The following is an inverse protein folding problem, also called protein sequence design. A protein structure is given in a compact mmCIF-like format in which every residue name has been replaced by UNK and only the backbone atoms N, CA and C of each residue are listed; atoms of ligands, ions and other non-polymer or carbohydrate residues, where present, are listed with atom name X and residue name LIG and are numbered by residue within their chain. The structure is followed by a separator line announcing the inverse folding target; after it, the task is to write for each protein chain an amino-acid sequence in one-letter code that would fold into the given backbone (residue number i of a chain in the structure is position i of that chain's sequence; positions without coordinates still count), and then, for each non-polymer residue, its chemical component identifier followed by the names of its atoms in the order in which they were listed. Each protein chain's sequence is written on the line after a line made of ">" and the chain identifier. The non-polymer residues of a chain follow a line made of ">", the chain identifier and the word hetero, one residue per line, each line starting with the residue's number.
data_IF_548446001608
#
_entry.id   IF_548446001608
#
_cell.length_a   1.000
_cell.length_b   1.000
_cell.length_c   1.000
_cell.angle_alpha   90.00
_cell.angle_beta   90.00
_cell.angle_gamma   90.00
#
_symmetry.space_group_name_H-M   'P 1'
#
loop_
_entity.id
_entity.type
_entity.pdbx_description
1 polymer ?
#
# COMPACT_ATOMS: atom_id res chain seq x y z
N UNK A 1 -37.04 34.86 -60.56
CA UNK A 1 -36.37 33.92 -60.56
C UNK A 1 -35.72 33.94 -59.40
N UNK A 2 -36.10 33.61 -58.62
CA UNK A 2 -35.07 33.81 -56.88
C UNK A 2 -34.00 32.41 -56.46
N UNK A 3 -33.04 33.04 -56.83
CA UNK A 3 -31.65 32.19 -55.96
C UNK A 3 -31.65 32.51 -54.20
N UNK A 4 -32.35 31.13 -54.20
CA UNK A 4 -31.91 30.60 -52.24
C UNK A 4 -30.70 30.43 -52.24
N UNK A 5 -29.91 30.95 -51.79
CA UNK A 5 -28.51 30.63 -51.45
C UNK A 5 -28.56 29.83 -49.86
N UNK A 6 -28.24 28.60 -50.08
CA UNK A 6 -27.86 27.64 -48.90
C UNK A 6 -26.48 27.70 -48.46
N UNK A 7 -26.88 28.70 -47.39
CA UNK A 7 -25.30 28.25 -46.67
C UNK A 7 -25.70 27.63 -45.36
N UNK A 8 -24.28 26.62 -46.03
CA UNK A 8 -23.71 25.20 -44.70
C UNK A 8 -23.54 26.06 -43.96
N UNK A 9 -24.06 25.77 -42.70
CA UNK A 9 -23.38 26.04 -41.37
C UNK A 9 -23.03 24.57 -41.15
N UNK A 10 -21.44 24.95 -41.31
CA UNK A 10 -20.48 24.07 -40.57
C UNK A 10 -20.60 24.27 -39.05
N UNK A 11 -20.83 22.94 -38.21
CA UNK A 11 -20.73 22.84 -37.08
C UNK A 11 -19.71 21.98 -37.29
N UNK A 12 -18.26 23.04 -36.59
CA UNK A 12 -17.32 22.55 -35.98
C UNK A 12 -17.50 21.85 -34.64
N UNK A 13 -17.60 20.49 -34.52
CA UNK A 13 -17.89 19.47 -33.29
C UNK A 13 -16.24 20.06 -33.01
N UNK A 14 -16.30 20.68 -31.53
CA UNK A 14 -15.02 20.62 -31.08
C UNK A 14 -15.37 19.25 -30.37
N UNK A 15 -14.44 18.56 -30.85
CA UNK A 15 -13.88 17.05 -29.78
C UNK A 15 -13.46 17.63 -28.58
N UNK A 16 -13.33 17.78 -27.86
CA UNK A 16 -12.87 17.79 -26.67
C UNK A 16 -12.44 16.15 -26.62
N UNK A 17 -10.92 16.32 -26.68
CA UNK A 17 -10.44 15.19 -26.41
C UNK A 17 -10.58 14.28 -25.44
N UNK A 18 -10.56 13.10 -25.10
CA UNK A 18 -10.77 12.11 -24.19
C UNK A 18 -9.66 12.53 -23.13
N UNK A 19 -9.79 12.64 -21.71
CA UNK A 19 -8.85 13.02 -20.75
C UNK A 19 -8.94 11.08 -20.87
N UNK A 20 -7.29 10.79 -19.75
CA UNK A 20 -7.52 9.67 -19.60
C UNK A 20 -8.54 8.75 -19.31
N UNK A 21 -9.07 7.58 -20.14
CA UNK A 21 -10.09 6.73 -19.74
C UNK A 21 -9.85 6.37 -17.92
N UNK A 22 -10.58 6.94 -17.42
CA UNK A 22 -11.27 6.72 -15.93
C UNK A 22 -11.59 5.40 -15.90
N UNK A 23 -11.02 4.28 -14.82
CA UNK A 23 -11.97 3.27 -14.29
C UNK A 23 -12.43 3.40 -12.97
N UNK A 24 -13.63 3.32 -12.40
CA UNK A 24 -14.61 3.25 -11.02
C UNK A 24 -13.47 2.51 -9.90
N UNK A 25 -13.16 1.42 -10.44
CA UNK A 25 -12.28 0.63 -9.21
C UNK A 25 -10.66 -0.12 -9.74
N UNK A 26 -10.15 -0.50 -8.92
CA UNK A 26 -9.13 -1.20 -9.53
C UNK A 26 -9.00 -2.25 -10.48
N UNK A 27 -10.42 -2.97 -10.17
CA UNK A 27 -10.79 -4.13 -10.94
C UNK A 27 -11.18 -3.59 -12.36
N UNK A 28 -12.01 -2.72 -12.37
CA UNK A 28 -12.29 -2.26 -13.52
C UNK A 28 -10.67 -2.03 -14.44
N UNK A 29 -10.07 -1.30 -13.92
CA UNK A 29 -8.41 -0.56 -14.40
C UNK A 29 -7.97 -1.86 -15.30
N UNK A 30 -7.63 -2.96 -14.49
CA UNK A 30 -6.76 -4.32 -14.55
C UNK A 30 -7.57 -4.69 -15.84
N UNK A 31 -9.43 -4.69 -15.74
CA UNK A 31 -9.53 -5.42 -17.17
C UNK A 31 -9.50 -4.17 -17.92
N UNK A 32 -9.60 -3.54 -18.08
CA UNK A 32 -9.51 -2.57 -19.32
C UNK A 32 -8.27 -2.56 -19.76
N UNK A 33 -7.29 -2.68 -18.83
CA UNK A 33 -5.77 -2.64 -19.02
C UNK A 33 -5.29 -3.68 -19.86
N UNK A 34 -6.29 -4.86 -18.99
CA UNK A 34 -5.35 -6.04 -20.08
C UNK A 34 -6.37 -6.32 -21.44
N UNK A 35 -7.64 -5.88 -21.86
CA UNK A 35 -8.36 -5.32 -22.91
C UNK A 35 -7.53 -4.71 -23.98
N UNK A 36 -7.14 -3.34 -23.31
CA UNK A 36 -6.68 -2.02 -24.42
C UNK A 36 -5.34 -2.49 -24.97
N UNK A 37 -4.69 -3.48 -23.89
CA UNK A 37 -3.15 -3.18 -23.99
C UNK A 37 -2.30 -2.40 -23.20
N UNK A 38 -3.15 -1.67 -22.65
CA UNK A 38 -2.48 -0.07 -21.59
C UNK A 38 -1.84 -0.33 -20.16
N UNK A 39 -0.98 0.59 -19.86
CA UNK A 39 -1.00 0.45 -18.38
C UNK A 39 -1.72 1.28 -17.49
N UNK A 40 -1.37 1.28 -16.36
CA UNK A 40 -2.21 2.13 -15.15
C UNK A 40 -1.59 3.29 -14.56
N UNK A 41 -2.34 3.82 -14.53
CA UNK A 41 -2.08 5.65 -13.78
C UNK A 41 -2.72 5.52 -12.75
N UNK A 42 -2.57 5.32 -11.52
CA UNK A 42 -3.30 5.60 -9.89
C UNK A 42 -2.89 6.73 -9.27
N UNK A 43 -4.16 7.14 -9.24
CA UNK A 43 -3.80 8.67 -8.47
C UNK A 43 -4.18 8.54 -7.14
N UNK A 44 -2.97 8.65 -6.37
CA UNK A 44 -3.59 8.85 -4.72
C UNK A 44 -3.90 10.44 -4.68
N UNK A 45 -5.63 10.52 -4.48
CA UNK A 45 -5.59 12.16 -4.86
C UNK A 45 -6.63 12.40 -3.17
N UNK A 46 -7.27 13.79 -2.79
CA UNK A 46 -8.05 14.63 -2.44
C UNK A 46 -8.78 15.17 -3.31
N UNK A 47 -9.87 15.27 -3.68
CA UNK A 47 -10.66 15.83 -4.63
C UNK A 47 -11.25 17.01 -4.12
N UNK A 48 -11.66 16.87 -2.96
CA UNK A 48 -12.58 17.86 -2.70
C UNK A 48 -11.47 19.56 -1.51
N UNK A 49 -10.00 18.87 -0.86
CA UNK A 49 -9.17 19.34 -0.26
C UNK A 49 -7.88 19.97 -0.94
N UNK A 50 -7.70 18.72 -1.53
CA UNK A 50 -6.31 19.11 -1.66
C UNK A 50 -5.63 19.78 -3.03
N UNK A 51 -5.21 20.96 -3.02
CA UNK A 51 -5.03 21.59 -3.82
C UNK A 51 -3.75 21.26 -4.76
N UNK A 52 -2.91 20.48 -4.99
CA UNK A 52 -1.91 20.35 -5.72
C UNK A 52 -2.47 18.93 -6.14
N UNK A 53 -3.12 18.04 -5.87
CA UNK A 53 -4.24 17.13 -6.28
C UNK A 53 -5.11 17.81 -7.67
N UNK A 54 -5.37 18.40 -7.02
CA UNK A 54 -6.65 19.50 -7.95
C UNK A 54 -5.50 19.57 -9.24
N UNK A 55 -4.61 20.25 -9.03
CA UNK A 55 -3.62 21.07 -10.34
C UNK A 55 -2.69 19.94 -10.68
N UNK A 56 -2.43 18.72 -10.03
CA UNK A 56 -2.34 17.46 -10.86
C UNK A 56 -3.30 17.05 -11.92
N UNK A 57 -4.31 17.06 -11.49
CA UNK A 57 -5.90 16.40 -12.30
C UNK A 57 -6.13 17.24 -13.65
N UNK A 58 -6.31 18.72 -13.00
CA UNK A 58 -6.90 20.04 -14.39
C UNK A 58 -5.44 20.42 -15.07
N UNK A 59 -4.73 20.68 -14.48
CA UNK A 59 -3.32 21.61 -15.08
C UNK A 59 -2.19 20.58 -16.12
N UNK A 60 -1.89 19.07 -15.59
CA UNK A 60 -1.47 18.11 -15.81
C UNK A 60 -2.38 17.16 -16.56
N UNK A 61 -3.00 16.09 -16.02
CA UNK A 61 -2.87 15.13 -16.14
C UNK A 61 -4.17 15.33 -17.52
N UNK A 62 -5.00 16.17 -17.23
CA UNK A 62 -6.14 16.86 -18.55
C UNK A 62 -5.61 17.61 -19.50
N UNK A 63 -4.38 17.99 -19.65
CA UNK A 63 -3.60 18.66 -20.69
C UNK A 63 -3.65 18.30 -22.08
N UNK A 64 -3.52 18.95 -22.87
CA UNK A 64 -3.04 18.51 -24.34
C UNK A 64 -1.94 17.79 -24.47
N UNK A 65 -1.11 18.29 -24.13
CA UNK A 65 0.19 17.53 -24.20
C UNK A 65 0.68 16.37 -23.23
N UNK A 66 0.05 15.94 -22.22
CA UNK A 66 -0.37 14.76 -21.20
C UNK A 66 -1.45 14.20 -22.32
N UNK A 67 -2.12 14.64 -22.52
CA UNK A 67 -3.36 13.49 -23.15
C UNK A 67 -2.78 13.16 -24.62
N UNK A 68 -2.27 13.96 -25.55
CA UNK A 68 -1.49 13.43 -26.84
C UNK A 68 -0.04 12.41 -26.49
N UNK A 69 0.67 12.67 -25.26
CA UNK A 69 1.32 11.70 -24.75
C UNK A 69 1.19 10.53 -24.34
N UNK A 70 0.37 10.54 -23.31
CA UNK A 70 0.02 9.02 -22.63
C UNK A 70 -1.85 9.12 -22.90
N UNK A 71 -2.75 9.81 -23.40
CA UNK A 71 -3.85 9.22 -23.49
C UNK A 71 -4.38 7.30 -23.72
N UNK A 72 -3.89 7.45 -25.06
CA UNK A 72 -3.66 6.04 -25.76
C UNK A 72 -3.12 5.19 -24.92
N UNK A 73 -2.07 5.47 -23.82
CA UNK A 73 -1.13 4.26 -23.04
C UNK A 73 -1.59 3.93 -21.62
N UNK A 74 -2.38 4.88 -20.53
CA UNK A 74 -2.80 4.83 -19.91
C UNK A 74 -4.20 4.37 -19.34
N UNK A 75 -4.80 3.54 -18.05
CA UNK A 75 -6.14 3.86 -17.73
C UNK A 75 -5.84 4.23 -16.27
N UNK A 76 -6.35 5.28 -16.02
CA UNK A 76 -6.65 6.15 -14.97
C UNK A 76 -7.62 5.85 -13.77
N UNK A 77 -6.94 5.44 -12.40
CA UNK A 77 -8.19 4.77 -11.07
C UNK A 77 -7.74 6.11 -10.01
N UNK A 78 -8.44 6.90 -9.27
CA UNK A 78 -8.18 7.22 -8.49
C UNK A 78 -8.65 6.67 -6.91
N UNK A 79 -7.61 7.13 -6.21
CA UNK A 79 -7.69 6.29 -4.70
C UNK A 79 -8.14 7.92 -4.24
N UNK A 80 -9.38 8.31 -3.87
CA UNK A 80 -9.70 9.51 -3.68
C UNK A 80 -9.90 9.37 -1.54
N UNK A 81 -9.40 10.47 -1.18
CA UNK A 81 -9.37 10.58 0.23
C UNK A 81 -9.96 12.11 0.77
N UNK A 82 -11.08 12.33 0.32
CA UNK A 82 -12.06 13.30 0.75
C UNK A 82 -12.18 13.32 2.43
N UNK A 83 -12.66 14.68 2.50
CA UNK A 83 -12.09 15.39 4.26
C UNK A 83 -14.02 15.43 4.32
N UNK A 84 -14.56 16.01 3.24
CA UNK A 84 -15.92 16.59 3.55
C UNK A 84 -16.95 15.35 4.15
N UNK A 85 -17.58 15.54 5.30
CA UNK A 85 -18.25 14.55 6.07
C UNK A 85 -19.09 13.08 4.88
N UNK A 86 -19.81 14.52 3.96
CA UNK A 86 -20.95 14.09 3.24
C UNK A 86 -20.07 12.50 2.06
N UNK A 87 -18.95 12.78 1.40
CA UNK A 87 -18.40 12.34 0.89
C UNK A 87 -17.40 11.37 1.75
N UNK A 88 -17.24 11.49 2.73
CA UNK A 88 -16.40 10.57 4.13
C UNK A 88 -17.76 9.12 4.13
N UNK A 89 -19.04 9.67 4.61
CA UNK A 89 -19.95 9.25 4.95
C UNK A 89 -20.44 7.44 3.58
N UNK A 90 -20.12 8.28 2.55
CA UNK A 90 -20.62 7.50 1.58
C UNK A 90 -19.30 5.83 1.11
N UNK A 91 -18.30 6.23 1.77
CA UNK A 91 -17.03 5.07 1.77
C UNK A 91 -17.77 4.30 2.97
N UNK A 92 -17.62 3.07 2.70
CA UNK A 92 -17.40 2.15 3.72
C UNK A 92 -15.93 2.22 4.05
N UNK A 93 -16.68 1.15 5.13
CA UNK A 93 -15.24 0.88 6.49
C UNK A 93 -14.18 0.39 6.14
N UNK A 94 -14.87 -0.84 5.50
CA UNK A 94 -13.44 -1.27 4.76
C UNK A 94 -12.91 -1.22 3.21
N UNK A 95 -13.57 -0.12 2.60
CA UNK A 95 -12.82 0.76 1.41
C UNK A 95 -12.09 1.82 1.56
N UNK A 96 -12.20 2.24 2.90
CA UNK A 96 -11.18 3.02 3.95
C UNK A 96 -10.17 2.81 3.91
N UNK A 97 -10.31 1.53 4.83
CA UNK A 97 -9.04 0.50 5.63
C UNK A 97 -8.22 0.56 3.77
N UNK A 98 -8.90 -0.05 2.80
CA UNK A 98 -8.21 -0.95 1.97
C UNK A 98 -7.59 0.40 1.28
N UNK A 99 -7.95 1.57 1.14
CA UNK A 99 -7.27 2.74 0.33
C UNK A 99 -6.20 3.24 1.43
N UNK A 100 -6.32 2.94 2.47
CA UNK A 100 -4.99 3.78 3.64
C UNK A 100 -3.96 2.68 3.30
N UNK A 101 -4.13 0.99 3.07
CA UNK A 101 -3.09 0.06 3.31
C UNK A 101 -2.23 0.66 1.77
N UNK A 102 -3.29 0.95 0.75
CA UNK A 102 -2.52 1.06 -0.43
C UNK A 102 -1.97 1.78 -0.12
N UNK A 103 -1.75 3.27 0.49
CA UNK A 103 -1.26 4.19 0.63
C UNK A 103 0.03 4.12 1.58
N UNK A 104 0.26 3.44 2.93
CA UNK A 104 0.88 2.64 3.05
C UNK A 104 1.94 1.93 2.70
N UNK A 105 1.30 0.80 2.05
CA UNK A 105 2.33 -0.60 1.01
C UNK A 105 2.80 0.47 0.32
N UNK A 106 2.47 1.57 -0.68
CA UNK A 106 2.97 2.16 -1.70
C UNK A 106 3.99 3.67 -0.98
N UNK A 107 4.22 3.35 0.61
CA UNK A 107 4.73 4.55 0.88
C UNK A 107 4.67 6.19 0.76
N UNK A 108 3.10 6.44 -0.04
CA UNK A 108 2.48 7.13 -0.13
C UNK A 108 2.51 8.40 0.91
N UNK A 109 3.70 9.19 1.12
CA UNK A 109 3.91 10.38 2.25
C UNK A 109 2.79 11.44 2.33
N UNK A 110 2.58 11.73 1.65
CA UNK A 110 1.52 12.56 0.86
C UNK A 110 0.93 12.54 -0.13
N UNK A 111 -0.17 13.63 -0.25
CA UNK A 111 -1.10 13.75 -1.86
C UNK A 111 -0.42 15.26 -2.43
N UNK A 112 -1.05 14.77 -3.96
CA UNK A 112 -0.93 13.51 -4.71
C UNK A 112 0.25 13.10 -4.37
N UNK A 113 0.10 11.56 -5.11
CA UNK A 113 0.61 10.73 -5.06
C UNK A 113 0.50 9.61 -6.01
N UNK A 114 1.37 9.67 -7.19
CA UNK A 114 0.72 8.53 -8.36
C UNK A 114 1.65 6.91 -8.30
N UNK A 115 1.04 6.21 -8.77
CA UNK A 115 1.94 4.71 -8.73
C UNK A 115 1.04 4.36 -10.42
N UNK A 116 2.52 4.07 -11.00
CA UNK A 116 2.26 3.50 -12.44
C UNK A 116 2.24 2.15 -12.39
N UNK A 117 1.42 1.27 -12.82
CA UNK A 117 1.38 -0.15 -13.16
C UNK A 117 1.41 -0.39 -14.93
N UNK A 118 1.69 -1.78 -14.87
CA UNK A 118 1.79 -2.57 -16.12
C UNK A 118 0.14 -2.87 -16.38
N UNK A 119 0.11 -3.57 -17.47
CA UNK A 119 -1.38 -4.01 -17.99
C UNK A 119 -1.79 -5.23 -16.80
N UNK A 120 -0.50 -5.61 -15.91
CA UNK A 120 -1.23 -7.09 -14.78
C UNK A 120 -1.51 -6.24 -13.41
N UNK A 121 -0.92 -4.78 -13.18
CA UNK A 121 -1.02 -4.22 -12.27
C UNK A 121 -0.31 -4.18 -11.18
N UNK A 122 1.22 -4.68 -11.94
CA UNK A 122 2.66 -5.19 -11.69
C UNK A 122 3.21 -3.26 -11.81
N UNK A 123 3.32 -3.31 -10.41
CA UNK A 123 4.28 -1.64 -10.23
C UNK A 123 5.59 -1.16 -10.86
N UNK A 124 5.72 0.07 -11.39
CA UNK A 124 6.89 -0.26 -11.59
C UNK A 124 7.81 1.06 -11.36
N UNK A 125 6.87 2.40 -11.21
CA UNK A 125 7.14 3.94 -10.69
C UNK A 125 6.48 4.58 -9.62
N UNK A 126 7.09 5.36 -8.61
CA UNK A 126 5.64 5.97 -7.76
C UNK A 126 6.09 7.80 -8.20
N UNK A 127 5.33 8.27 -7.89
CA UNK A 127 5.94 9.74 -8.38
C UNK A 127 4.99 10.81 -7.25
N UNK A 128 5.80 10.82 -6.56
CA UNK A 128 5.24 11.78 -5.13
C UNK A 128 5.22 13.52 -5.66
N UNK A 129 3.72 14.27 -5.38
CA UNK A 129 3.62 15.60 -5.85
C UNK A 129 3.46 15.81 -7.05
N UNK A 130 2.69 17.48 -7.27
CA UNK A 130 2.46 17.34 -8.30
C UNK A 130 3.91 18.20 -8.99
N UNK A 131 3.97 18.42 -10.29
CA UNK A 131 4.87 19.28 -10.36
C UNK A 131 3.87 20.66 -11.14
N UNK A 132 5.18 21.74 -11.78
CA UNK A 132 3.87 22.79 -12.21
C UNK A 132 3.55 22.75 -13.72
N UNK A 133 4.21 22.27 -14.07
CA UNK A 133 3.73 21.65 -15.74
C UNK A 133 3.33 20.46 -16.04
N UNK A 134 2.84 20.38 -17.29
CA UNK A 134 3.66 18.58 -17.76
C UNK A 134 4.13 18.61 -18.49
N UNK A 135 5.30 19.30 -19.03
CA UNK A 135 6.42 19.28 -19.53
C UNK A 135 7.53 19.01 -18.68
N UNK A 136 7.17 19.41 -16.90
CA UNK A 136 8.05 19.27 -15.82
C UNK A 136 7.83 17.63 -15.27
N UNK A 137 6.29 17.11 -15.56
CA UNK A 137 5.91 15.94 -15.34
C UNK A 137 6.51 14.91 -16.11
N UNK A 138 6.53 14.78 -17.37
CA UNK A 138 6.17 13.75 -18.53
C UNK A 138 7.49 13.22 -17.87
N UNK A 139 8.81 13.97 -17.92
CA UNK A 139 10.27 13.16 -17.92
C UNK A 139 10.00 12.18 -16.88
N UNK A 140 9.18 12.61 -15.95
CA UNK A 140 9.27 11.81 -14.49
C UNK A 140 8.33 10.16 -15.18
N UNK A 141 7.44 10.72 -16.02
CA UNK A 141 6.73 9.46 -16.37
C UNK A 141 7.30 8.40 -17.49
N UNK A 142 8.16 9.40 -17.63
CA UNK A 142 9.55 8.56 -18.74
C UNK A 142 10.48 7.70 -18.16
N UNK A 143 11.06 8.34 -17.13
CA UNK A 143 11.77 7.45 -16.27
C UNK A 143 11.27 6.36 -15.41
N UNK A 144 9.96 6.38 -15.00
CA UNK A 144 8.93 5.13 -14.83
C UNK A 144 9.33 4.02 -16.01
N UNK A 145 8.75 4.30 -17.06
CA UNK A 145 8.26 3.61 -18.54
C UNK A 145 9.83 3.16 -18.49
N UNK A 146 11.08 3.62 -18.56
CA UNK A 146 12.29 3.03 -19.03
C UNK A 146 12.66 2.27 -17.84
N UNK A 147 12.31 2.14 -16.19
CA UNK A 147 12.74 1.43 -15.45
C UNK A 147 11.70 -0.18 -16.02
N UNK A 148 10.40 0.48 -16.00
CA UNK A 148 9.26 -1.08 -16.36
C UNK A 148 10.36 -1.60 -18.21
N UNK A 149 10.77 -1.00 -18.93
CA UNK A 149 11.53 -1.73 -19.88
C UNK A 149 12.83 -2.21 -19.29
N UNK A 150 13.67 -1.92 -18.67
CA UNK A 150 14.87 -2.63 -18.00
C UNK A 150 14.61 -3.38 -17.19
N UNK A 151 12.98 -3.76 -16.71
CA UNK A 151 12.64 -4.66 -15.89
C UNK A 151 12.08 -5.85 -16.88
N UNK A 152 11.33 -5.73 -17.79
CA UNK A 152 11.05 -6.98 -18.79
C UNK A 152 11.95 -7.55 -19.27
N UNK A 153 13.21 -6.54 -20.03
CA UNK A 153 14.30 -6.72 -20.69
C UNK A 153 14.79 -8.33 -19.91
N UNK A 154 15.00 -7.93 -18.42
CA UNK A 154 16.04 -8.64 -17.41
C UNK A 154 14.92 -10.14 -17.61
N UNK A 155 13.59 -10.05 -17.18
CA UNK A 155 12.64 -11.07 -16.82
C UNK A 155 12.43 -11.57 -18.11
N UNK A 156 12.85 -11.20 -19.39
CA UNK A 156 13.13 -12.05 -20.73
C UNK A 156 14.24 -12.91 -20.42
N UNK A 157 15.18 -12.05 -19.74
CA UNK A 157 16.48 -12.60 -20.38
C UNK A 157 16.53 -13.83 -19.37
N UNK A 158 15.65 -13.74 -17.79
CA UNK A 158 15.71 -14.49 -17.09
C UNK A 158 14.96 -15.77 -17.43
N UNK A 159 13.87 -15.78 -17.77
CA UNK A 159 13.10 -17.00 -18.44
C UNK A 159 14.04 -18.04 -19.41
N UNK A 160 15.31 -17.37 -19.81
CA UNK A 160 15.70 -18.33 -20.70
C UNK A 160 17.00 -18.88 -20.52
N UNK A 161 17.10 -18.88 -18.70
CA UNK A 161 18.40 -18.62 -17.98
C UNK A 161 18.24 -19.73 -16.77
N UNK A 162 18.96 -20.44 -15.89
CA UNK A 162 19.21 -21.64 -14.89
C UNK A 162 19.83 -20.88 -13.64
N UNK A 163 19.77 -21.75 -12.43
CA UNK A 163 20.26 -21.33 -11.46
C UNK A 163 20.49 -20.23 -11.07
N UNK A 164 21.72 -20.17 -10.35
CA UNK A 164 22.02 -18.26 -9.74
C UNK A 164 22.32 -17.52 -11.36
N UNK A 165 22.48 -17.73 -12.28
CA UNK A 165 22.20 -16.46 -13.51
C UNK A 165 21.01 -16.44 -13.95
N UNK A 166 19.83 -17.12 -13.78
CA UNK A 166 18.29 -17.19 -13.60
C UNK A 166 18.32 -15.93 -12.48
N UNK A 167 19.10 -16.19 -11.01
CA UNK A 167 18.56 -15.70 -10.34
C UNK A 167 19.06 -13.73 -9.71
N UNK A 168 20.63 -13.73 -10.21
CA UNK A 168 20.46 -12.68 -11.00
C UNK A 168 19.92 -11.66 -12.10
N UNK A 169 19.35 -12.22 -13.02
CA UNK A 169 19.02 -11.62 -13.75
C UNK A 169 17.74 -11.07 -13.29
N UNK A 170 16.82 -11.71 -12.66
CA UNK A 170 15.69 -11.44 -11.92
C UNK A 170 15.99 -10.24 -11.04
N UNK A 171 17.00 -10.35 -10.32
CA UNK A 171 17.21 -9.30 -9.16
C UNK A 171 17.44 -7.86 -9.88
N UNK A 172 18.60 -8.27 -10.83
CA UNK A 172 18.77 -7.05 -12.17
C UNK A 172 17.06 -5.94 -12.65
N UNK A 173 16.48 -7.20 -12.34
CA UNK A 173 15.06 -6.26 -13.32
C UNK A 173 14.10 -5.87 -11.76
N UNK A 174 14.55 -6.62 -10.62
CA UNK A 174 13.81 -5.90 -9.49
C UNK A 174 14.76 -4.69 -9.01
N UNK A 175 15.57 -4.34 -8.92
CA UNK A 175 16.52 -3.58 -8.44
C UNK A 175 17.00 -2.15 -9.30
N UNK A 176 16.22 -1.99 -10.26
CA UNK A 176 15.66 -1.09 -10.78
C UNK A 176 14.54 -0.02 -10.43
N UNK A 177 14.06 -0.94 -9.76
CA UNK A 177 12.43 -0.74 -9.34
C UNK A 177 12.38 -0.08 -7.80
N UNK A 178 11.47 0.92 -7.59
CA UNK A 178 11.46 1.64 -6.05
C UNK A 178 11.00 0.44 -5.41
N UNK A 179 11.92 0.58 -3.99
CA UNK A 179 11.66 -0.58 -2.95
C UNK A 179 10.44 -0.73 -3.16
N UNK A 180 9.11 -0.21 -2.69
CA UNK A 180 7.99 -0.06 -2.42
C UNK A 180 7.20 -1.01 -3.62
N UNK A 181 7.70 -0.66 -4.95
CA UNK A 181 7.12 -1.51 -6.51
C UNK A 181 7.46 -3.23 -6.19
N UNK A 182 9.16 -3.01 -6.13
CA UNK A 182 10.35 -3.94 -5.88
C UNK A 182 9.30 -5.48 -5.02
N UNK A 183 8.93 -4.63 -3.85
CA UNK A 183 8.20 -5.50 -2.74
C UNK A 183 6.79 -5.85 -3.07
N UNK A 184 6.37 -5.95 -4.30
CA UNK A 184 5.46 -6.64 -5.19
C UNK A 184 4.99 -7.66 -6.00
N UNK A 185 6.28 -8.08 -6.57
CA UNK A 185 6.58 -9.10 -6.97
C UNK A 185 7.48 -10.19 -6.46
N UNK A 186 6.13 -10.63 -5.59
CA UNK A 186 6.46 -11.65 -4.31
C UNK A 186 7.15 -13.10 -5.86
N UNK A 187 6.40 -13.62 -6.49
CA UNK A 187 6.89 -14.65 -7.60
C UNK A 187 8.19 -14.70 -7.92
N UNK A 188 8.85 -13.68 -8.52
CA UNK A 188 10.31 -12.95 -8.72
C UNK A 188 11.09 -13.62 -7.63
N UNK A 189 10.88 -12.90 -6.29
CA UNK A 189 11.79 -12.92 -4.82
C UNK A 189 11.96 -13.87 -4.68
N UNK A 190 10.53 -15.06 -4.32
CA UNK A 190 10.54 -15.94 -4.44
C UNK A 190 11.15 -17.30 -4.70
N UNK A 191 11.11 -16.96 -6.31
CA UNK A 191 12.65 -17.84 -7.37
C UNK A 191 13.56 -17.65 -7.25
N UNK A 192 14.02 -15.86 -6.80
CA UNK A 192 15.52 -15.87 -6.45
C UNK A 192 15.48 -16.59 -4.82
N UNK A 193 14.83 -16.70 -4.01
CA UNK A 193 15.31 -17.19 -2.61
C UNK A 193 15.40 -18.76 -2.78
N UNK A 194 14.65 -19.02 -3.49
CA UNK A 194 14.49 -21.15 -3.85
C UNK A 194 15.83 -21.46 -4.60
N UNK A 195 16.78 -20.13 -5.30
CA UNK A 195 18.09 -20.89 -6.02
C UNK A 195 19.46 -20.24 -4.87
N UNK A 196 19.24 -18.94 -4.23
CA UNK A 196 20.21 -17.79 -3.71
C UNK A 196 20.40 -17.89 -2.08
N UNK A 197 20.22 -19.57 -1.60
CA UNK A 197 19.86 -19.82 -0.62
C UNK A 197 20.81 -19.70 0.30
N UNK A 198 21.85 -18.66 0.24
CA UNK A 198 23.30 -18.20 0.79
C UNK A 198 22.70 -16.56 0.86
N UNK A 199 21.51 -16.17 0.18
CA UNK A 199 21.32 -14.52 0.55
C UNK A 199 22.17 -13.44 0.04
N UNK A 200 23.18 -13.83 -1.23
CA UNK A 200 24.42 -13.52 -1.86
C UNK A 200 23.85 -12.19 -2.29
N UNK A 201 22.35 -12.31 -2.82
CA UNK A 201 21.12 -11.33 -3.52
C UNK A 201 20.49 -10.32 -2.68
N UNK A 202 20.53 -10.77 -1.48
CA UNK A 202 20.03 -9.99 -0.85
C UNK A 202 18.49 -9.71 -0.49
N UNK A 203 17.84 -10.84 -1.16
CA UNK A 203 15.82 -10.92 -1.08
C UNK A 203 15.67 -11.88 0.28
N UNK A 204 16.68 -12.04 0.85
CA UNK A 204 16.13 -13.10 2.10
C UNK A 204 15.09 -12.27 2.80
N UNK A 205 14.07 -12.75 3.38
CA UNK A 205 13.14 -11.92 4.85
C UNK A 205 12.19 -11.42 3.78
N UNK A 206 11.69 -10.99 2.45
CA UNK A 206 10.73 -10.66 1.24
C UNK A 206 10.42 -11.83 0.59
N UNK A 207 9.35 -11.21 -0.43
CA UNK A 207 8.47 -12.13 -1.02
C UNK A 207 7.46 -12.31 -0.28
N UNK A 208 6.91 -14.06 -0.42
CA UNK A 208 5.82 -14.37 0.68
C UNK A 208 5.81 -14.61 2.38
N UNK A 209 7.60 -14.05 2.82
CA UNK A 209 7.53 -13.57 3.97
C UNK A 209 7.11 -12.37 4.53
N UNK A 210 7.27 -11.62 3.73
CA UNK A 210 6.97 -10.33 3.80
C UNK A 210 5.21 -10.02 3.51
N UNK A 211 4.39 -11.37 2.34
CA UNK A 211 2.88 -10.83 2.74
C UNK A 211 2.44 -11.35 3.95
N UNK A 212 3.03 -12.70 4.15
CA UNK A 212 2.64 -13.07 5.71
C UNK A 212 2.65 -12.30 7.01
N UNK A 213 3.86 -11.75 6.79
CA UNK A 213 3.60 -10.38 8.02
C UNK A 213 2.78 -9.43 8.09
N UNK A 214 2.67 -8.82 6.61
CA UNK A 214 1.46 -7.71 6.16
C UNK A 214 0.25 -8.12 6.93
N UNK A 215 -0.05 -9.68 6.60
CA UNK A 215 -1.41 -10.15 6.86
C UNK A 215 -1.34 -9.80 8.14
N UNK A 216 -0.75 -10.96 9.28
CA UNK A 216 -0.85 -10.70 10.23
C UNK A 216 -1.19 -10.19 11.25
N UNK A 217 -0.08 -8.32 10.82
CA UNK A 217 0.20 -7.46 11.29
C UNK A 217 -1.73 -6.55 10.68
N UNK A 218 -1.88 -6.92 9.81
CA UNK A 218 -3.61 -6.21 9.23
C UNK A 218 -4.59 -6.90 10.67
N UNK A 219 -4.43 -7.82 10.48
CA UNK A 219 -5.16 -8.93 11.09
C UNK A 219 -5.15 -8.43 12.63
N UNK A 220 -4.30 -8.18 13.34
CA UNK A 220 -4.11 -7.95 14.54
C UNK A 220 -4.32 -6.24 14.64
N UNK A 221 -4.17 -5.30 13.83
CA UNK A 221 -5.05 -4.06 14.10
C UNK A 221 -6.57 -3.94 13.77
N UNK A 222 -6.80 -4.77 13.23
CA UNK A 222 -8.45 -4.78 12.50
C UNK A 222 -8.79 -5.39 14.26
N UNK A 223 -8.71 -5.93 14.49
CA UNK A 223 -8.75 -6.74 15.84
C UNK A 223 -8.80 -5.68 16.89
N UNK A 224 -7.45 -4.73 17.10
CA UNK A 224 -7.30 -3.91 18.16
C UNK A 224 -7.90 -2.86 17.88
N UNK A 225 -8.68 -2.60 16.17
CA UNK A 225 -9.54 -1.59 15.72
C UNK A 225 -10.73 -1.40 16.33
N UNK A 226 -11.25 -2.72 16.38
CA UNK A 226 -12.65 -2.74 17.03
C UNK A 226 -13.22 -2.64 18.05
N UNK A 227 -12.03 -2.90 19.45
CA UNK A 227 -11.84 -2.54 20.60
C UNK A 227 -11.46 -0.95 20.83
N UNK A 228 -10.80 0.21 19.73
CA UNK A 228 -10.63 1.51 19.94
C UNK A 228 -11.89 2.28 20.79
N UNK A 229 -10.78 2.84 21.51
CA UNK A 229 -12.02 3.82 22.65
C UNK A 229 -12.87 2.83 23.62
N UNK A 230 -13.25 1.63 23.10
CA UNK A 230 -13.85 0.94 24.53
C UNK A 230 -13.55 0.51 25.90
N UNK A 231 -13.52 1.21 26.50
CA UNK A 231 -12.91 1.36 28.52
C UNK A 231 -13.99 0.58 29.17
N UNK A 232 -15.13 0.08 29.10
CA UNK A 232 -15.73 -0.43 29.50
C UNK A 232 -15.56 -2.16 29.99
N UNK A 233 -15.96 -2.43 30.99
CA UNK A 233 -15.12 -3.79 31.68
C UNK A 233 -15.79 -4.91 30.46
N UNK A 234 -16.48 -5.01 30.08
CA UNK A 234 -17.61 -6.14 28.88
C UNK A 234 -16.45 -5.77 27.75
N UNK A 235 -16.46 -4.63 26.88
CA UNK A 235 -15.49 -4.74 26.05
C UNK A 235 -14.00 -4.89 26.07
N UNK A 236 -13.49 -5.13 27.34
CA UNK A 236 -11.88 -5.55 27.86
C UNK A 236 -11.82 -6.59 27.45
N UNK A 237 -12.97 -7.32 28.54
CA UNK A 237 -13.08 -8.99 28.69
C UNK A 237 -13.09 -9.60 27.09
N UNK A 238 -14.37 -8.66 26.11
CA UNK A 238 -14.75 -9.28 24.93
C UNK A 238 -12.92 -9.19 24.10
N UNK A 239 -12.40 -8.27 23.58
CA UNK A 239 -10.97 -7.88 23.69
C UNK A 239 -10.20 -8.59 24.51
N UNK A 240 -9.73 -9.18 25.44
CA UNK A 240 -8.90 -10.47 25.78
C UNK A 240 -9.40 -11.54 24.93
N UNK A 241 -10.42 -11.95 24.95
CA UNK A 241 -11.27 -13.33 24.21
C UNK A 241 -10.47 -13.62 23.08
N UNK A 242 -10.83 -12.35 22.25
CA UNK A 242 -10.74 -12.21 20.85
C UNK A 242 -9.05 -12.18 20.62
N UNK A 243 -8.25 -11.75 21.24
CA UNK A 243 -6.60 -11.49 21.21
C UNK A 243 -6.26 -13.03 21.79
N UNK A 244 -6.64 -13.88 22.65
CA UNK A 244 -6.27 -14.89 23.22
C UNK A 244 -6.52 -16.05 21.44
N UNK A 245 -7.40 -15.75 21.57
CA UNK A 245 -8.12 -16.69 19.80
C UNK A 245 -7.13 -16.26 19.12
N UNK A 246 -6.28 -15.16 18.65
CA UNK A 246 -5.52 -14.53 17.70
C UNK A 246 -4.12 -15.21 17.92
N UNK A 247 -3.78 -15.32 19.16
CA UNK A 247 -2.34 -15.96 19.59
C UNK A 247 -2.21 -17.55 19.52
N UNK A 248 -3.30 -18.15 19.24
CA UNK A 248 -3.74 -19.57 18.96
C UNK A 248 -3.42 -19.96 17.26
N UNK A 249 -3.04 -18.65 16.47
CA UNK A 249 -3.00 -18.98 14.84
C UNK A 249 -2.09 -19.61 14.61
N UNK A 250 -1.79 -20.51 13.55
CA UNK A 250 -0.75 -21.36 13.73
C UNK A 250 0.59 -19.85 12.85
N UNK A 251 1.46 -20.81 13.23
CA UNK A 251 3.21 -19.62 12.79
C UNK A 251 2.85 -18.16 12.69
N UNK A 252 2.19 -17.59 13.82
CA UNK A 252 2.06 -16.40 14.56
C UNK A 252 3.84 -15.49 14.44
N UNK A 253 3.97 -14.48 13.84
CA UNK A 253 5.10 -14.02 13.83
C UNK A 253 5.50 -13.33 15.42
N UNK A 254 6.59 -13.50 15.75
CA UNK A 254 7.62 -13.32 17.19
C UNK A 254 6.50 -11.97 17.29
N UNK A 255 6.83 -10.47 16.43
CA UNK A 255 6.00 -9.35 16.20
C UNK A 255 4.57 -9.04 16.88
N UNK A 256 3.83 -10.14 16.35
CA UNK A 256 2.60 -9.82 15.78
C UNK A 256 2.06 -10.79 17.47
N UNK A 257 2.63 -11.69 18.04
CA UNK A 257 2.60 -12.39 19.09
C UNK A 257 2.56 -11.03 20.43
N UNK A 258 3.82 -10.53 20.00
CA UNK A 258 4.37 -9.45 21.06
C UNK A 258 3.30 -8.59 21.48
N UNK A 259 2.86 -8.14 19.96
CA UNK A 259 1.55 -6.80 19.83
C UNK A 259 0.62 -6.88 20.48
N UNK A 260 -0.20 -8.39 20.26
CA UNK A 260 -1.39 -8.89 20.58
C UNK A 260 -1.19 -9.07 22.55
N UNK A 261 0.11 -9.62 22.33
CA UNK A 261 0.58 -10.10 24.72
C UNK A 261 0.33 -8.41 24.66
N UNK A 262 1.12 -7.65 24.47
CA UNK A 262 1.28 -6.61 25.05
C UNK A 262 -0.62 -5.91 24.92
N UNK A 263 -1.48 -6.00 23.81
CA UNK A 263 -2.90 -5.24 24.21
C UNK A 263 -3.71 -6.00 24.96
N UNK A 264 -3.23 -7.41 25.13
CA UNK A 264 -4.13 -7.82 26.31
C UNK A 264 -3.72 -7.62 28.10
N UNK A 265 -2.45 -7.48 28.02
CA UNK A 265 -1.59 -6.87 29.08
C UNK A 265 -2.33 -5.11 29.63
N UNK A 266 -2.11 -4.43 28.61
CA UNK A 266 -3.20 -3.46 28.45
C UNK A 266 -4.50 -2.68 28.91
N UNK A 267 -4.93 -4.14 28.93
CA UNK A 267 -6.74 -4.35 29.04
C UNK A 267 -6.91 -5.25 30.09
N UNK A 268 -5.88 -6.01 30.89
CA UNK A 268 -5.76 -6.60 32.18
C UNK A 268 -5.28 -5.27 32.80
N UNK A 269 -4.53 -3.97 32.54
CA UNK A 269 -4.51 -2.94 33.05
C UNK A 269 -5.35 -1.99 33.69
N UNK A 270 -6.09 -1.77 32.57
CA UNK A 270 -7.94 -1.36 32.83
C UNK A 270 -9.00 -1.89 33.75
N UNK A 271 -8.97 -3.21 33.77
CA UNK A 271 -9.42 -3.71 35.03
C UNK A 271 -8.86 -4.06 36.06
N UNK A 272 -7.78 -3.83 36.24
CA UNK A 272 -6.91 -3.31 37.51
C UNK A 272 -6.70 -4.94 37.82
N UNK A 273 -6.59 -6.06 36.83
CA UNK A 273 -5.71 -7.35 37.53
C UNK A 273 -4.17 -6.90 36.92
N UNK A 274 -3.48 -6.17 37.62
CA UNK A 274 -2.34 -5.95 37.52
C UNK A 274 -1.08 -6.92 37.68
N UNK A 275 -1.44 -8.47 37.72
CA UNK A 275 -1.14 -9.86 37.53
C UNK A 275 -0.87 -10.17 36.62
N UNK A 276 -2.05 -10.21 35.53
CA UNK A 276 -2.12 -11.11 34.73
C UNK A 276 -1.57 -9.84 33.32
N UNK A 277 -1.80 -8.59 33.77
CA UNK A 277 -1.38 -7.32 33.24
C UNK A 277 0.86 -7.46 33.00
N UNK A 278 1.01 -8.04 34.11
CA UNK A 278 2.80 -8.67 34.19
C UNK A 278 2.73 -9.50 33.42
N UNK A 279 2.28 -10.49 33.30
CA UNK A 279 2.49 -11.69 33.09
C UNK A 279 2.50 -11.71 31.70
N UNK A 280 1.39 -10.91 31.32
CA UNK A 280 1.32 -10.45 29.50
C UNK A 280 2.37 -9.88 28.70
N UNK A 281 3.02 -9.06 29.34
CA UNK A 281 4.31 -8.05 29.18
C UNK A 281 5.80 -9.15 29.22
N UNK A 282 5.70 -9.58 30.41
CA UNK A 282 6.78 -10.66 30.39
C UNK A 282 6.69 -11.62 29.42
N UNK A 283 5.44 -12.56 28.57
CA UNK A 283 5.46 -12.84 27.75
C UNK A 283 5.37 -12.26 26.04
N UNK A 284 5.25 -11.16 26.03
CA UNK A 284 5.51 -10.07 25.18
C UNK A 284 7.07 -9.96 24.66
N UNK A 285 7.24 -9.74 25.60
CA UNK A 285 9.27 -9.39 25.94
C UNK A 285 9.51 -10.75 25.36
N UNK A 286 9.84 -11.97 25.97
CA UNK A 286 9.99 -13.08 25.50
C UNK A 286 9.53 -13.59 24.14
N UNK A 287 8.71 -13.17 23.71
CA UNK A 287 7.96 -13.21 22.15
C UNK A 287 9.16 -12.55 21.05
N UNK A 288 9.41 -11.29 20.96
CA UNK A 288 10.13 -10.90 20.63
C UNK A 288 11.27 -9.79 21.04
N UNK A 289 12.44 -10.10 22.08
CA UNK A 289 13.38 -9.04 22.77
C UNK A 289 13.63 -8.36 22.04
N UNK A 290 13.93 -8.19 21.18
CA UNK A 290 14.72 -7.89 20.10
C UNK A 290 14.19 -6.72 19.23
N UNK A 291 12.72 -6.68 19.64
CA UNK A 291 12.22 -6.36 18.17
C UNK A 291 12.03 -4.57 18.96
N UNK A 292 11.64 -3.59 17.88
CA UNK A 292 11.58 -1.86 18.49
C UNK A 292 10.45 -1.73 19.67
N UNK A 293 9.49 -2.81 19.70
CA UNK A 293 8.39 -2.67 20.93
C UNK A 293 9.16 -2.91 22.52
N UNK A 294 10.12 -4.12 22.03
CA UNK A 294 10.77 -4.63 23.21
C UNK A 294 11.60 -3.70 24.65
N UNK A 295 11.88 -2.19 23.91
CA UNK A 295 12.54 -1.50 25.15
C UNK A 295 11.49 -1.23 26.12
N UNK A 296 10.16 -0.42 25.21
CA UNK A 296 8.92 0.34 26.11
C UNK A 296 8.28 -1.04 27.05
N UNK A 297 8.29 -2.06 26.55
CA UNK A 297 7.65 -3.19 27.50
C UNK A 297 8.58 -3.37 28.17
N UNK A 298 10.24 -4.28 28.14
CA UNK A 298 11.12 -3.97 29.08
C UNK A 298 10.94 -3.09 30.21
N UNK A 299 10.57 -1.48 30.11
CA UNK A 299 10.28 -0.76 30.51
C UNK A 299 9.11 -0.55 32.23
N UNK A 300 8.02 -1.19 31.31
CA UNK A 300 6.85 -1.28 32.15
C UNK A 300 6.96 -2.47 33.03
N UNK A 301 7.65 -3.63 32.31
CA UNK A 301 8.13 -4.81 33.36
C UNK A 301 8.58 -4.73 34.30
N UNK A 302 10.14 -3.91 34.33
CA UNK A 302 11.05 -3.17 35.11
C UNK A 302 10.00 -2.46 36.33
N UNK A 303 9.34 -1.36 35.78
CA UNK A 303 8.42 -0.19 36.60
C UNK A 303 7.70 -1.03 37.59
N UNK A 304 7.34 -2.29 37.15
CA UNK A 304 6.02 -2.87 38.07
C UNK A 304 6.89 -3.93 38.77
N UNK A 305 7.87 -4.22 38.71
CA UNK A 305 8.83 -5.14 39.53
C UNK A 305 9.40 -4.58 40.44
N UNK A 306 9.74 -3.37 40.40
CA UNK A 306 10.54 -2.50 41.21
C UNK A 306 9.48 -2.06 42.06
N UNK A 307 8.33 -0.97 41.60
CA UNK A 307 7.81 -0.24 41.90
C UNK A 307 6.11 -0.70 42.75
N UNK A 308 5.67 -2.01 42.44
CA UNK A 308 4.08 -2.37 42.26
C UNK A 308 4.40 -3.76 42.88
N UNK A 309 5.08 -4.39 42.10
CA UNK A 309 4.81 -6.07 42.81
C UNK A 309 5.57 -6.12 44.83
N UNK A 310 6.20 -5.68 45.23
CA UNK A 310 6.56 -5.44 46.51
C UNK A 310 5.27 -5.46 47.24
N UNK A 311 4.19 -4.54 46.56
CA UNK A 311 3.18 -3.65 47.70
C UNK A 311 2.29 -4.74 47.51
N UNK A 312 2.21 -5.64 46.44
CA UNK A 312 0.99 -6.96 46.46
C UNK A 312 1.28 -8.51 47.05
N UNK A 313 2.20 -8.09 47.82
CA UNK A 313 3.04 -9.26 48.15
C UNK A 313 2.57 -9.10 50.08
#
# INVERSE_FOLDING_TARGET
>A
MKMVSKIAALMALAMTAPALPEAPTMEAALTQAAEQKKDIFVDFTGTDWCTACIHLRNKIVESDLFEKTYGDKYILVSVDFPRSPQLVAQIPDDEKRRRENLLTSYRIEGLPGVVLMDGKGMPYEIINGARRTPEDYIPLMEAGVQKRVARDAAFAKAATLSGMEKAKALAEGLMVLPVPCRDKYVAEIDAINAIDTDNTLGFKGLGSETVVRVKQVEELNDLLGAFRGKLDAASLKESIIKLENHLNTPDLLPEVRQGALSAMGDSYALLGDYMKMYECYKAALEAAPDSRAAKRIRGNVENFEQNVLPGLK
#
